data_IF_446721992485
#
_entry.id   IF_446721992485
#
_cell.length_a   1.000
_cell.length_b   1.000
_cell.length_c   1.000
_cell.angle_alpha   90.00
_cell.angle_beta   90.00
_cell.angle_gamma   90.00
#
_symmetry.space_group_name_H-M   'P 1'
#
loop_
_entity.id
_entity.type
_entity.pdbx_description
1 polymer ?
#
# COMPACT_ATOMS: atom_id res chain seq x y z
N UNK A 1 3.74 -8.19 -1.54
CA UNK A 1 2.87 -9.06 -0.37
C UNK A 1 1.56 -8.52 -0.77
N UNK A 2 1.50 -7.09 0.09
CA UNK A 2 0.32 -6.49 0.37
C UNK A 2 -0.33 -5.91 -1.21
N UNK A 3 0.30 -5.31 -2.29
CA UNK A 3 -0.42 -4.98 -3.13
C UNK A 3 -1.13 -6.31 -4.22
N UNK A 4 -0.05 -7.46 -4.13
CA UNK A 4 -0.61 -8.65 -4.80
C UNK A 4 -1.57 -9.06 -4.18
N UNK A 5 -1.83 -9.43 -2.17
CA UNK A 5 -3.07 -9.80 -1.91
C UNK A 5 -3.79 -9.15 -2.40
N UNK A 6 -3.93 -7.59 -2.19
CA UNK A 6 -5.18 -6.65 -2.92
C UNK A 6 -5.55 -7.09 -4.27
N UNK A 7 -4.60 -7.46 -5.11
CA UNK A 7 -4.93 -7.91 -6.34
C UNK A 7 -5.93 -8.95 -6.67
N UNK A 8 -5.49 -10.11 -5.72
CA UNK A 8 -6.18 -11.89 -5.80
C UNK A 8 -7.37 -11.66 -4.89
N UNK A 9 -7.62 -10.53 -4.56
CA UNK A 9 -9.12 -10.02 -3.16
C UNK A 9 -9.95 -9.39 -4.47
N UNK A 10 -9.16 -8.41 -5.10
CA UNK A 10 -10.04 -7.70 -6.07
C UNK A 10 -10.29 -8.71 -7.53
N UNK A 11 -9.83 -9.49 -7.94
CA UNK A 11 -10.01 -10.81 -8.50
C UNK A 11 -11.21 -11.70 -8.21
N UNK A 12 -11.13 -11.87 -6.73
CA UNK A 12 -11.82 -12.73 -6.40
C UNK A 12 -13.35 -12.26 -6.27
N UNK A 13 -13.36 -10.38 -6.36
CA UNK A 13 -14.75 -9.86 -6.19
C UNK A 13 -15.25 -9.48 -7.40
N UNK A 14 -14.37 -9.61 -8.46
CA UNK A 14 -14.68 -9.53 -9.79
C UNK A 14 -15.38 -10.97 -10.56
N UNK A 15 -14.80 -12.15 -10.24
CA UNK A 15 -15.45 -13.27 -10.41
C UNK A 15 -16.87 -13.51 -9.88
N UNK A 16 -16.95 -12.94 -8.69
CA UNK A 16 -18.51 -13.10 -7.89
C UNK A 16 -19.56 -12.35 -8.30
N UNK A 17 -18.98 -11.18 -9.22
CA UNK A 17 -20.08 -10.23 -9.66
C UNK A 17 -20.20 -10.23 -11.79
N UNK A 18 -19.32 -11.22 -12.40
CA UNK A 18 -19.19 -11.18 -13.42
C UNK A 18 -19.03 -12.27 -13.45
N UNK A 19 -20.03 -13.56 -14.46
CA UNK A 19 -19.85 -14.86 -14.16
C UNK A 19 -19.35 -14.99 -15.54
N UNK A 20 -19.06 -13.73 -16.89
CA UNK A 20 -18.06 -13.95 -17.22
C UNK A 20 -16.14 -14.07 -17.62
N UNK A 21 -15.88 -13.58 -16.10
CA UNK A 21 -15.21 -13.73 -15.73
C UNK A 21 -14.59 -14.61 -15.23
N UNK A 22 -15.18 -15.57 -14.72
CA UNK A 22 -15.35 -17.40 -13.78
C UNK A 22 -14.53 -18.07 -14.95
N UNK A 23 -13.90 -17.91 -15.69
CA UNK A 23 -13.43 -18.74 -16.57
C UNK A 23 -11.71 -18.71 -16.31
N UNK A 24 -11.09 -19.81 -16.48
CA UNK A 24 -9.63 -19.89 -16.21
C UNK A 24 -9.50 -19.15 -16.87
N UNK A 25 -8.17 -17.91 -16.72
CA UNK A 25 -7.43 -17.31 -17.93
C UNK A 25 -8.51 -16.02 -18.23
N UNK A 26 -9.39 -15.43 -17.69
CA UNK A 26 -10.25 -14.51 -18.04
C UNK A 26 -9.86 -13.39 -17.33
N UNK A 27 -9.02 -13.75 -16.49
CA UNK A 27 -8.71 -12.51 -15.47
C UNK A 27 -6.80 -12.88 -15.25
N UNK A 28 -6.09 -12.10 -15.90
CA UNK A 28 -4.61 -12.35 -15.47
C UNK A 28 -4.20 -10.97 -14.87
N UNK A 29 -3.25 -11.25 -14.10
CA UNK A 29 -2.81 -10.32 -12.64
C UNK A 29 -1.27 -10.26 -13.45
N UNK A 30 -0.89 -8.82 -13.69
CA UNK A 30 0.04 -8.59 -14.33
C UNK A 30 1.39 -7.84 -12.93
N UNK A 31 2.30 -8.44 -12.75
CA UNK A 31 2.84 -7.84 -11.57
C UNK A 31 4.28 -6.66 -12.59
N UNK A 32 3.81 -5.24 -11.95
CA UNK A 32 4.40 -4.57 -12.63
C UNK A 32 5.84 -3.99 -11.11
N UNK A 33 6.80 -4.09 -11.62
CA UNK A 33 8.08 -3.39 -10.53
C UNK A 33 8.52 -2.02 -11.05
N UNK A 34 7.93 -1.59 -9.65
CA UNK A 34 7.82 0.31 -9.75
C UNK A 34 9.04 0.50 -9.07
N UNK A 35 9.54 2.33 -9.80
CA UNK A 35 11.06 2.58 -9.12
C UNK A 35 10.72 2.39 -7.68
N UNK A 36 9.68 2.35 -6.97
CA UNK A 36 9.41 2.76 -5.86
C UNK A 36 9.75 1.41 -5.03
N UNK A 37 9.12 0.33 -5.97
CA UNK A 37 9.90 -1.22 -4.86
C UNK A 37 11.56 -1.84 -5.28
N UNK A 38 11.87 -0.74 -6.58
CA UNK A 38 13.79 -0.93 -6.57
C UNK A 38 14.33 0.02 -5.72
N UNK A 39 13.82 1.06 -4.79
CA UNK A 39 14.40 1.72 -3.71
C UNK A 39 14.78 0.87 -2.53
N UNK A 40 15.22 0.35 -1.96
CA UNK A 40 15.63 -0.27 -0.93
C UNK A 40 16.28 0.20 0.41
N UNK A 41 17.33 1.57 0.12
CA UNK A 41 18.99 1.91 0.75
C UNK A 41 18.50 2.79 0.99
N UNK A 42 17.38 4.02 0.95
CA UNK A 42 17.16 5.44 0.91
C UNK A 42 15.60 5.32 1.93
N UNK A 43 15.85 6.30 2.64
CA UNK A 43 14.11 6.15 3.18
C UNK A 43 13.55 7.46 1.66
N UNK A 44 12.28 6.57 1.34
CA UNK A 44 11.53 7.57 0.76
C UNK A 44 11.67 8.80 0.47
N UNK A 45 11.10 9.25 2.06
CA UNK A 45 11.40 10.94 2.38
C UNK A 45 12.48 11.85 1.48
N UNK A 46 13.38 11.02 1.05
CA UNK A 46 14.57 11.66 0.84
C UNK A 46 14.80 11.94 -0.87
N UNK A 47 13.71 11.32 -1.43
CA UNK A 47 13.92 10.70 -3.09
C UNK A 47 13.32 11.56 -3.51
N UNK A 48 12.47 12.50 -2.90
CA UNK A 48 11.54 13.57 -3.86
C UNK A 48 10.80 13.22 -5.35
N UNK A 49 9.79 12.63 -5.33
CA UNK A 49 9.12 12.45 -6.31
C UNK A 49 7.84 11.75 -6.79
N UNK A 50 7.11 11.93 -7.02
CA UNK A 50 5.70 12.11 -7.17
C UNK A 50 5.76 10.84 -8.54
N UNK A 51 4.51 9.87 -7.86
CA UNK A 51 4.50 8.76 -8.78
C UNK A 51 5.24 7.17 -8.50
N UNK A 52 6.35 7.11 -7.31
CA UNK A 52 7.18 6.46 -7.28
C UNK A 52 6.75 4.65 -7.42
N UNK A 53 5.13 4.71 -7.18
CA UNK A 53 4.82 3.49 -6.93
C UNK A 53 3.85 3.00 -8.07
N UNK A 54 3.74 4.55 -9.07
CA UNK A 54 2.37 4.52 -9.63
C UNK A 54 3.51 4.78 -11.13
N UNK A 55 4.07 5.43 -11.29
CA UNK A 55 4.41 5.53 -13.22
C UNK A 55 4.60 5.04 -13.90
N UNK A 56 4.92 3.35 -13.79
CA UNK A 56 5.36 2.30 -14.43
C UNK A 56 3.71 1.16 -14.84
N UNK A 57 2.99 1.79 -13.68
CA UNK A 57 1.29 1.09 -13.77
C UNK A 57 0.79 1.94 -14.62
N UNK A 58 1.01 3.19 -14.24
CA UNK A 58 -0.15 4.67 -15.11
C UNK A 58 0.06 4.51 -16.57
N UNK A 59 1.63 3.83 -16.97
CA UNK A 59 1.77 4.05 -18.32
C UNK A 59 1.63 2.47 -18.82
N UNK A 60 1.34 1.32 -18.15
CA UNK A 60 0.92 0.03 -18.94
C UNK A 60 -0.35 0.06 -19.03
N UNK A 61 -1.31 1.13 -17.95
CA UNK A 61 -2.53 1.51 -18.26
C UNK A 61 -3.05 2.09 -19.25
N UNK A 62 -1.96 3.10 -19.73
CA UNK A 62 -2.49 4.13 -20.70
C UNK A 62 -2.26 3.35 -21.58
N UNK A 63 -1.33 2.61 -21.95
CA UNK A 63 -0.78 2.08 -22.95
C UNK A 63 -1.65 0.85 -23.45
N UNK A 64 -2.37 0.15 -22.58
CA UNK A 64 -3.40 -0.78 -22.69
C UNK A 64 -2.24 -1.69 -22.49
N UNK A 65 -1.48 -2.19 -22.19
CA UNK A 65 -1.36 -3.10 -21.87
C UNK A 65 -1.85 -3.64 -20.66
N UNK A 66 -2.57 -3.05 -19.52
CA UNK A 66 -3.38 -3.59 -18.26
C UNK A 66 -4.78 -2.62 -18.77
N UNK A 67 -5.89 -3.64 -18.41
CA UNK A 67 -7.16 -2.74 -18.48
C UNK A 67 -7.74 -2.13 -16.72
N UNK A 68 -7.20 -2.37 -15.52
CA UNK A 68 -7.19 -2.32 -14.35
C UNK A 68 -6.26 -1.85 -13.47
N UNK A 69 -5.40 -1.05 -12.74
CA UNK A 69 -4.79 -1.06 -11.68
C UNK A 69 -5.49 -0.84 -10.46
N UNK A 70 -4.63 -1.95 -9.41
CA UNK A 70 -4.92 -1.96 -8.31
C UNK A 70 -3.84 -1.54 -7.14
N UNK A 71 -4.30 -0.49 -6.57
CA UNK A 71 -3.53 0.48 -5.74
C UNK A 71 -4.22 0.34 -3.95
N UNK A 72 -3.01 0.67 -2.81
CA UNK A 72 -3.62 1.45 -1.76
C UNK A 72 -3.53 2.25 -2.39
N UNK A 73 -5.04 2.70 -1.52
CA UNK A 73 -5.06 4.36 -1.75
C UNK A 73 -4.79 5.53 -1.42
N UNK A 74 -3.51 5.07 -0.64
CA UNK A 74 -2.73 6.35 -0.05
C UNK A 74 -1.53 6.75 -1.36
N UNK A 75 -1.07 5.90 -2.05
CA UNK A 75 0.04 5.93 -2.73
C UNK A 75 -0.89 6.33 -4.10
N UNK A 76 -2.28 6.72 -4.15
CA UNK A 76 -2.90 6.89 -5.71
C UNK A 76 -2.73 8.39 -5.59
N UNK A 77 -1.84 9.31 -6.59
CA UNK A 77 -2.23 10.78 -6.19
C UNK A 77 -3.45 11.53 -6.49
N UNK A 78 -3.20 12.71 -6.19
CA UNK A 78 -4.37 13.76 -5.81
C UNK A 78 -4.75 14.30 -7.27
N UNK A 79 -3.79 13.75 -8.01
CA UNK A 79 -4.28 14.34 -9.84
C UNK A 79 -4.10 13.03 -10.47
N UNK A 80 -5.39 12.61 -11.32
CA UNK A 80 -4.62 10.89 -11.96
C UNK A 80 -3.81 11.51 -13.49
N UNK A 81 -3.57 10.82 -13.79
CA UNK A 81 -3.35 10.92 -15.30
C UNK A 81 -4.21 11.15 -16.54
N UNK A 82 -4.33 11.62 -17.23
CA UNK A 82 -5.15 11.91 -18.57
C UNK A 82 -5.63 10.48 -18.65
N UNK A 83 -6.82 10.51 -19.49
CA UNK A 83 -7.66 9.06 -19.40
C UNK A 83 -7.49 8.05 -18.83
N UNK A 84 -7.07 8.61 -17.25
CA UNK A 84 -7.18 7.48 -16.21
C UNK A 84 -8.61 8.00 -15.77
N UNK A 85 -9.28 7.09 -14.58
CA UNK A 85 -10.30 7.46 -13.51
C UNK A 85 -10.04 6.07 -12.08
N UNK A 86 -10.30 6.56 -11.59
CA UNK A 86 -10.62 6.31 -9.76
C UNK A 86 -11.97 6.17 -9.84
N UNK A 87 -12.49 4.68 -10.15
CA UNK A 87 -14.18 4.27 -10.51
C UNK A 87 -14.44 3.54 -8.94
N UNK A 88 -14.05 3.31 -8.10
CA UNK A 88 -14.10 2.72 -6.56
C UNK A 88 -13.19 2.96 -5.75
N UNK A 89 -13.23 2.48 -4.86
CA UNK A 89 -12.71 2.08 -3.87
C UNK A 89 -13.20 0.91 -3.11
N UNK A 90 -12.30 -0.24 -2.73
CA UNK A 90 -13.10 -1.27 -1.79
C UNK A 90 -13.27 -0.97 -0.49
N UNK A 91 -14.19 -1.80 0.31
CA UNK A 91 -14.67 -1.75 1.71
C UNK A 91 -12.91 -1.22 2.74
N UNK A 92 -13.28 0.18 3.31
CA UNK A 92 -11.72 -0.13 4.46
C UNK A 92 -11.67 -0.63 5.51
N UNK A 93 -10.26 -1.38 5.33
CA UNK A 93 -9.76 -2.31 6.56
C UNK A 93 -10.08 -1.37 7.69
N UNK A 94 -9.49 -1.59 8.72
CA UNK A 94 -9.48 -1.39 10.15
C UNK A 94 -8.42 -0.31 10.00
N UNK A 95 -8.75 0.56 10.68
CA UNK A 95 -8.11 2.07 10.42
C UNK A 95 -7.04 2.45 11.32
N UNK A 96 -7.08 1.32 12.64
CA UNK A 96 -5.68 1.49 13.73
C UNK A 96 -4.86 0.89 13.71
N UNK A 97 -3.94 1.85 13.96
CA UNK A 97 -2.41 1.18 13.53
C UNK A 97 -2.58 -0.21 14.63
N UNK A 98 -1.64 -1.49 14.04
CA UNK A 98 -1.12 -2.63 15.32
C UNK A 98 0.03 -2.51 15.58
N UNK A 99 0.10 -2.36 17.29
CA UNK A 99 1.34 -2.98 17.86
C UNK A 99 1.48 -4.21 17.72
N UNK A 100 2.59 -4.33 17.32
CA UNK A 100 3.21 -6.06 17.29
C UNK A 100 3.93 -5.72 18.48
N UNK A 101 4.00 -6.61 19.38
CA UNK A 101 4.98 -7.30 20.58
C UNK A 101 4.32 -8.17 21.06
N UNK A 102 5.77 -8.95 21.58
CA UNK A 102 5.55 -10.11 22.57
C UNK A 102 5.73 -10.34 24.08
N UNK A 103 5.73 -9.33 24.07
CA UNK A 103 6.14 -9.21 25.92
C UNK A 103 5.07 -8.29 26.45
N UNK A 104 4.36 -7.10 25.54
CA UNK A 104 3.72 -6.25 26.14
C UNK A 104 2.33 -6.18 24.77
N UNK A 105 1.21 -5.76 26.15
CA UNK A 105 -0.15 -5.42 25.61
C UNK A 105 -0.47 -4.15 24.65
N UNK A 106 0.45 -3.27 25.03
CA UNK A 106 0.37 -1.59 24.37
C UNK A 106 1.88 -1.17 25.09
N UNK A 107 2.05 0.04 24.28
CA UNK A 107 3.06 0.77 24.57
C UNK A 107 3.66 1.44 25.58
N UNK A 108 2.67 1.73 26.45
CA UNK A 108 2.26 1.99 27.86
C UNK A 108 2.84 1.58 28.51
N UNK A 109 3.17 -0.11 28.56
CA UNK A 109 3.92 -1.28 29.08
C UNK A 109 5.17 -1.50 28.94
N UNK A 110 5.48 -0.96 27.81
CA UNK A 110 7.17 -1.19 27.55
C UNK A 110 7.81 -0.69 28.28
N UNK A 111 9.23 -1.05 28.84
CA UNK A 111 10.09 -0.51 29.90
C UNK A 111 10.68 0.46 29.32
N UNK A 112 11.19 1.73 29.93
CA UNK A 112 11.93 2.86 29.25
C UNK A 112 13.32 2.03 28.68
N UNK A 113 13.88 3.11 27.42
CA UNK A 113 14.35 2.62 27.00
C UNK A 113 14.48 1.42 25.69
N UNK A 114 12.97 0.62 25.53
CA UNK A 114 12.57 -0.31 24.77
C UNK A 114 12.54 0.49 23.03
N UNK A 115 12.81 -0.46 22.55
CA UNK A 115 13.29 -0.24 20.73
C UNK A 115 11.96 -0.62 20.17
N UNK A 116 11.16 0.45 19.53
CA UNK A 116 9.67 0.40 18.41
C UNK A 116 10.26 1.07 17.21
N UNK A 117 10.26 -0.16 16.75
CA UNK A 117 10.40 -0.34 14.85
C UNK A 117 9.58 0.60 14.32
N UNK A 118 9.51 1.40 13.25
CA UNK A 118 8.64 1.96 12.36
C UNK A 118 9.20 2.62 11.26
N UNK A 119 8.74 2.35 10.21
CA UNK A 119 9.10 3.40 8.86
C UNK A 119 8.62 5.07 8.80
N UNK A 120 7.59 4.98 9.76
CA UNK A 120 6.85 6.33 9.73
C UNK A 120 6.81 7.11 10.70
N UNK A 121 7.95 8.20 9.78
CA UNK A 121 8.01 9.63 10.64
C UNK A 121 6.87 10.48 11.28
N UNK A 122 5.71 10.24 11.13
CA UNK A 122 4.52 10.63 11.65
C UNK A 122 4.55 9.65 12.81
N UNK A 123 4.52 8.28 13.01
CA UNK A 123 4.12 7.40 13.73
C UNK A 123 5.21 7.74 14.88
N UNK A 124 6.64 7.71 14.34
CA UNK A 124 7.79 8.38 15.35
C UNK A 124 7.61 9.38 16.14
N UNK A 125 7.06 10.40 15.46
CA UNK A 125 6.95 12.00 16.13
C UNK A 125 5.81 11.35 17.46
N UNK A 126 4.52 11.23 17.24
CA UNK A 126 3.59 10.49 17.61
C UNK A 126 4.12 9.90 18.90
N UNK A 127 4.94 8.80 19.17
CA UNK A 127 5.11 7.83 19.97
C UNK A 127 5.84 8.44 20.95
N UNK A 128 6.93 9.00 20.15
CA UNK A 128 7.79 9.67 20.95
C UNK A 128 7.75 11.29 21.86
N UNK A 129 6.70 11.63 21.32
CA UNK A 129 5.89 12.45 22.01
C UNK A 129 5.01 12.13 23.10
N UNK A 130 4.32 11.01 23.09
CA UNK A 130 3.52 10.64 23.94
C UNK A 130 4.50 9.71 25.39
N UNK A 131 5.49 9.18 24.78
CA UNK A 131 6.75 7.70 25.16
C UNK A 131 7.56 8.45 25.33
N UNK A 132 8.50 9.66 25.77
CA UNK A 132 9.61 9.80 25.44
C UNK A 132 11.14 8.92 25.90
N UNK A 133 10.57 8.16 26.48
CA UNK A 133 11.47 7.26 27.21
C UNK A 133 11.66 5.85 26.43
N UNK A 134 10.97 5.96 25.05
CA UNK A 134 11.16 4.90 24.00
C UNK A 134 12.11 5.39 23.07
N UNK A 135 12.44 4.20 22.62
CA UNK A 135 13.40 4.48 21.31
C UNK A 135 12.91 4.36 19.57
#
# INVERSE_FOLDING_TARGET
PLALAQAYETREKLKKKHPELVEDGAIHIEIIKTTGDKILSQPLADIGGKGLFTKEIDEALINGHIDIAVHSMKDVPTYLPEKTILPCNLPREDVRDAFICLTAATLAELPAGSVVGTASLRRKSQILHKYPALH
#
